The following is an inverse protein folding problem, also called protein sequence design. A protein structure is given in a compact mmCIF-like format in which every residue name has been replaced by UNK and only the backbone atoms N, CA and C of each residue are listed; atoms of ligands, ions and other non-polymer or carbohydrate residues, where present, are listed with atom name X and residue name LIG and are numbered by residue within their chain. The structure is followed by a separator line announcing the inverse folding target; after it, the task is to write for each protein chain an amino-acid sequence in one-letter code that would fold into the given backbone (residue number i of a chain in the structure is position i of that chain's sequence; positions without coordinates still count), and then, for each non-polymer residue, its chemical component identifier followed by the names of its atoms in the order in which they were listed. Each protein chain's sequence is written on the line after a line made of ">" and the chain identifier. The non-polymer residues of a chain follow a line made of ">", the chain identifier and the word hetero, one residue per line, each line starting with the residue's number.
data_IF_640525747324
#
_entry.id   IF_640525747324
#
_cell.length_a   1.000
_cell.length_b   1.000
_cell.length_c   1.000
_cell.angle_alpha   90.00
_cell.angle_beta   90.00
_cell.angle_gamma   90.00
#
_symmetry.space_group_name_H-M   'P 1'
#
loop_
_entity.id
_entity.type
_entity.pdbx_description
1 polymer ?
#
# COMPACT_ATOMS: atom_id res chain seq x y z
N UNK A 1 -13.84 -17.28 -6.88
CA UNK A 1 -14.16 -16.85 -5.67
C UNK A 1 -13.77 -17.63 -4.76
N UNK A 2 -12.59 -17.61 -4.26
CA UNK A 2 -12.25 -18.88 -3.34
C UNK A 2 -12.44 -19.35 -2.17
N UNK A 3 -12.88 -20.45 -2.21
CA UNK A 3 -13.78 -20.92 -0.65
C UNK A 3 -12.92 -22.13 0.10
N UNK A 4 -12.82 -21.33 1.56
CA UNK A 4 -12.30 -21.12 2.19
C UNK A 4 -12.85 -22.19 3.22
N UNK A 5 -12.12 -23.22 4.14
CA UNK A 5 -12.27 -24.71 4.67
C UNK A 5 -12.50 -24.03 5.99
N UNK A 6 -13.41 -24.34 6.81
CA UNK A 6 -13.95 -23.68 8.58
C UNK A 6 -12.45 -23.83 9.53
N UNK A 7 -11.79 -24.77 9.06
CA UNK A 7 -10.40 -24.61 10.09
C UNK A 7 -9.42 -23.34 9.47
N UNK A 8 -9.11 -23.30 7.69
CA UNK A 8 -8.42 -22.11 7.51
C UNK A 8 -9.09 -20.93 7.76
N UNK A 9 -10.61 -20.68 7.63
CA UNK A 9 -11.39 -19.86 8.02
C UNK A 9 -10.65 -19.08 9.72
N UNK A 10 -10.82 -19.72 10.08
CA UNK A 10 -10.59 -19.79 11.78
C UNK A 10 -9.13 -18.74 12.17
N UNK A 11 -8.13 -19.88 11.33
CA UNK A 11 -6.54 -19.47 11.28
C UNK A 11 -6.39 -17.92 10.62
N UNK A 12 -6.72 -17.75 9.70
CA UNK A 12 -6.52 -16.60 9.03
C UNK A 12 -7.35 -15.82 9.45
N UNK A 13 -8.89 -15.62 10.63
CA UNK A 13 -9.12 -14.62 11.60
C UNK A 13 -8.52 -13.97 12.42
N UNK A 14 -7.55 -15.31 13.01
CA UNK A 14 -6.86 -14.81 14.50
C UNK A 14 -5.49 -14.42 13.84
N UNK A 15 -5.30 -14.32 12.88
CA UNK A 15 -3.36 -13.79 12.13
C UNK A 15 -4.48 -12.18 11.50
N UNK A 16 -5.04 -12.20 10.82
CA UNK A 16 -6.05 -11.23 10.97
C UNK A 16 -5.96 -10.22 12.00
N UNK A 17 -6.85 -11.00 13.30
CA UNK A 17 -6.96 -10.05 14.30
C UNK A 17 -5.72 -8.77 14.54
N UNK A 18 -4.71 -9.11 14.34
CA UNK A 18 -3.20 -8.01 14.78
C UNK A 18 -2.77 -7.48 13.50
N UNK A 19 -3.45 -7.54 12.71
CA UNK A 19 -3.28 -6.51 11.12
C UNK A 19 -3.62 -5.83 11.39
N UNK A 20 -2.99 -4.18 10.96
CA UNK A 20 -3.46 -2.98 10.83
C UNK A 20 -4.11 -2.82 9.41
N UNK A 21 -5.21 -2.10 9.24
CA UNK A 21 -5.87 -1.59 7.94
C UNK A 21 -5.22 -1.00 6.54
N UNK A 22 -4.64 -1.70 5.62
CA UNK A 22 -3.59 -1.33 4.72
C UNK A 22 -4.22 -0.36 3.84
N UNK A 23 -5.35 -0.82 3.55
CA UNK A 23 -6.42 0.15 2.29
C UNK A 23 -7.49 0.68 2.82
N UNK A 24 -7.98 1.76 2.62
CA UNK A 24 -8.90 2.42 3.17
C UNK A 24 -9.90 3.07 1.96
N UNK A 25 -11.30 2.74 2.17
CA UNK A 25 -12.27 2.80 0.71
C UNK A 25 -13.22 4.51 1.80
N UNK A 26 -12.90 5.14 1.05
CA UNK A 26 -13.69 6.37 0.91
C UNK A 26 -14.74 6.51 0.48
N UNK A 27 -15.90 7.52 0.56
CA UNK A 27 -17.19 7.49 -0.05
C UNK A 27 -17.21 7.71 -1.16
N UNK A 28 -16.31 8.03 -2.26
CA UNK A 28 -16.45 7.29 -3.15
C UNK A 28 -16.03 6.24 -4.25
N UNK A 29 -16.13 4.95 -2.66
CA UNK A 29 -16.41 4.12 -3.25
C UNK A 29 -15.68 3.22 -4.06
N UNK A 30 -16.06 2.04 -4.39
CA UNK A 30 -14.75 1.08 -5.01
C UNK A 30 -14.26 1.76 -6.65
N UNK A 31 -13.26 2.28 -6.75
CA UNK A 31 -12.82 2.83 -7.72
C UNK A 31 -11.63 1.80 -8.36
N UNK A 32 -11.43 1.80 -9.91
CA UNK A 32 -10.26 1.09 -10.44
C UNK A 32 -9.15 1.59 -9.69
N UNK A 33 -8.70 2.65 -9.03
CA UNK A 33 -7.41 2.86 -8.32
C UNK A 33 -7.26 1.83 -6.70
N UNK A 34 -8.55 1.91 -6.46
CA UNK A 34 -8.57 1.74 -5.40
C UNK A 34 -8.50 -0.37 -5.25
N UNK A 35 -9.26 -0.44 -6.37
CA UNK A 35 -8.84 -2.28 -6.71
C UNK A 35 -7.51 -3.14 -6.96
N UNK A 36 -7.20 -1.36 -8.18
CA UNK A 36 -5.66 -2.33 -8.22
C UNK A 36 -4.89 -1.98 -7.07
N UNK A 37 -4.87 -1.14 -5.63
CA UNK A 37 -4.40 -0.94 -4.73
C UNK A 37 -4.39 -2.54 -4.04
N UNK A 38 -5.62 -2.74 -3.41
CA UNK A 38 -5.93 -4.28 -3.17
C UNK A 38 -5.29 -5.21 -3.86
N UNK A 39 -5.59 -5.57 -5.34
CA UNK A 39 -4.81 -6.45 -5.78
C UNK A 39 -3.13 -6.24 -5.42
N UNK A 40 -2.47 -4.98 -5.74
CA UNK A 40 -1.00 -5.20 -5.28
C UNK A 40 -0.62 -5.62 -3.50
N UNK A 41 -1.63 -5.29 -3.21
CA UNK A 41 -1.81 -5.23 -0.98
C UNK A 41 -1.97 -6.97 -0.97
N UNK A 42 -2.90 -7.75 -1.78
CA UNK A 42 -2.92 -8.76 -1.21
C UNK A 42 -1.63 -9.78 -2.02
N UNK A 43 -1.32 -9.40 -3.13
CA UNK A 43 0.00 -9.87 -3.99
C UNK A 43 1.09 -9.81 -3.04
N UNK A 44 1.48 -8.34 -2.27
CA UNK A 44 2.21 -8.49 -1.35
C UNK A 44 2.44 -9.15 -0.01
N UNK A 45 1.14 -9.04 0.51
CA UNK A 45 0.90 -10.10 2.19
C UNK A 45 0.10 -11.00 2.27
N UNK A 46 -0.63 -11.00 1.18
CA UNK A 46 -1.74 -12.47 0.97
C UNK A 46 -2.87 -12.08 1.79
N UNK A 47 -2.82 -11.45 3.00
CA UNK A 47 -3.98 -11.21 3.91
C UNK A 47 -3.92 -9.90 4.48
N UNK A 48 -5.15 -9.02 4.11
CA UNK A 48 -5.48 -7.88 4.35
C UNK A 48 -6.78 -7.61 4.77
N UNK A 49 -6.31 -5.95 5.89
CA UNK A 49 -7.43 -5.50 6.18
C UNK A 49 -8.12 -4.28 5.44
N UNK A 50 -9.27 -4.09 5.04
CA UNK A 50 -9.72 -2.96 4.12
C UNK A 50 -10.48 -2.06 5.33
N UNK A 51 -10.55 -0.92 5.40
CA UNK A 51 -11.44 -0.18 5.92
C UNK A 51 -11.99 0.34 5.15
N UNK A 52 -13.23 0.56 5.66
CA UNK A 52 -14.33 1.38 4.82
C UNK A 52 -14.99 2.73 5.48
N UNK A 53 -14.95 3.75 4.60
CA UNK A 53 -15.62 4.69 5.46
C UNK A 53 -16.82 5.61 4.43
N UNK A 54 -17.70 5.57 5.38
CA UNK A 54 -19.07 5.96 4.69
C UNK A 54 -20.35 5.04 4.01
N UNK A 55 -19.79 3.86 4.36
CA UNK A 55 -20.18 2.70 3.51
C UNK A 55 -21.43 2.50 4.36
N UNK A 56 -22.94 1.92 4.09
CA UNK A 56 -24.03 1.56 4.53
C UNK A 56 -24.05 0.01 5.40
N UNK A 57 -24.47 -0.65 5.88
CA UNK A 57 -23.99 -1.69 5.87
C UNK A 57 -24.59 -2.88 5.34
N UNK A 58 -25.75 -2.73 4.60
CA UNK A 58 -26.24 -3.40 3.13
C UNK A 58 -24.92 -2.77 1.85
N UNK A 59 -24.87 -1.96 1.55
CA UNK A 59 -23.69 -1.84 0.54
C UNK A 59 -22.65 -2.69 0.59
N UNK A 60 -22.12 -2.55 2.17
CA UNK A 60 -20.86 -3.14 2.62
C UNK A 60 -20.96 -4.70 2.12
N UNK A 61 -21.59 -5.83 2.33
CA UNK A 61 -22.01 -6.75 1.81
C UNK A 61 -21.76 -7.03 0.05
N UNK A 62 -22.39 -5.76 -0.33
CA UNK A 62 -22.49 -6.15 -1.74
C UNK A 62 -21.06 -5.85 -2.53
N UNK A 63 -20.55 -4.52 -1.79
CA UNK A 63 -18.73 -4.42 -2.32
C UNK A 63 -17.84 -4.77 -1.80
N UNK A 64 -18.23 -6.13 -0.17
CA UNK A 64 -17.30 -7.51 -0.24
C UNK A 64 -17.48 -8.52 -1.84
N UNK A 65 -18.51 -9.34 -1.98
CA UNK A 65 -19.04 -9.88 -2.61
C UNK A 65 -18.23 -9.26 -4.21
N UNK A 66 -18.41 -7.94 -4.40
CA UNK A 66 -17.76 -7.58 -5.83
C UNK A 66 -16.84 -7.43 -5.85
N UNK A 67 -15.79 -6.74 -4.82
CA UNK A 67 -14.31 -7.14 -5.03
C UNK A 67 -13.67 -9.07 -5.04
N UNK A 68 -14.43 -9.39 -4.44
CA UNK A 68 -13.93 -10.78 -4.08
C UNK A 68 -14.76 -11.37 -5.70
N UNK A 69 -15.33 -10.90 -5.79
CA UNK A 69 -15.46 -11.25 -7.86
C UNK A 69 -14.66 -10.50 -8.54
N UNK A 70 -14.10 -10.00 -8.71
CA UNK A 70 -13.00 -8.89 -9.28
C UNK A 70 -11.89 -9.39 -9.18
N UNK A 71 -11.29 -9.74 -7.75
CA UNK A 71 -9.96 -9.59 -7.54
C UNK A 71 -9.50 -11.43 -7.52
N UNK A 72 -10.59 -12.43 -7.94
CA UNK A 72 -10.61 -13.68 -7.34
C UNK A 72 -9.69 -14.31 -5.35
N UNK A 73 -10.77 -12.95 -4.93
CA UNK A 73 -10.09 -13.39 -3.44
C UNK A 73 -10.66 -14.29 -2.48
N UNK A 74 -10.30 -15.15 -1.28
CA UNK A 74 -11.68 -15.41 -0.41
C UNK A 74 -12.06 -14.13 0.65
N UNK A 75 -13.57 -14.66 0.79
CA UNK A 75 -14.10 -13.37 2.18
C UNK A 75 -14.11 -14.42 3.56
N UNK A 76 -12.67 -13.93 4.09
CA UNK A 76 -12.60 -14.81 5.31
C UNK A 76 -13.55 -13.88 6.53
N UNK A 77 -13.69 -12.59 6.88
CA UNK A 77 -14.67 -11.79 7.80
C UNK A 77 -14.89 -10.79 7.73
N UNK A 78 -16.34 -10.17 7.85
CA UNK A 78 -16.72 -8.77 8.32
C UNK A 78 -16.68 -8.48 9.74
N UNK A 79 -16.40 -7.31 9.83
CA UNK A 79 -16.64 -6.71 11.25
C UNK A 79 -16.29 -5.62 11.28
N UNK A 80 -17.59 -5.21 11.05
CA UNK A 80 -17.97 -3.34 11.46
C UNK A 80 -17.82 -2.84 9.60
N UNK A 81 -17.09 -1.81 9.79
CA UNK A 81 -16.58 -1.41 8.63
C UNK A 81 -15.10 -1.79 8.03
N UNK A 82 -14.46 -2.94 8.85
CA UNK A 82 -13.30 -3.61 8.35
C UNK A 82 -13.73 -4.81 7.81
N UNK A 83 -13.24 -5.23 6.25
CA UNK A 83 -13.25 -6.44 5.79
C UNK A 83 -11.82 -7.01 5.62
N UNK A 84 -11.89 -8.19 5.97
CA UNK A 84 -10.88 -9.09 5.83
C UNK A 84 -10.73 -9.95 4.63
N UNK A 85 -9.62 -9.92 3.79
CA UNK A 85 -9.36 -10.60 2.33
C UNK A 85 -8.20 -10.92 2.83
N UNK A 86 -8.44 -12.94 1.84
CA UNK A 86 -7.25 -13.21 1.37
C UNK A 86 -7.25 -13.99 0.22
N UNK A 87 -5.93 -14.20 -0.20
CA UNK A 87 -5.68 -14.31 -1.93
C UNK A 87 -4.32 -15.94 -1.65
N UNK A 88 -4.03 -16.70 -1.91
CA UNK A 88 -3.08 -17.34 -2.05
C UNK A 88 -2.08 -17.16 -3.19
N UNK A 89 -0.67 -16.97 -2.70
CA UNK A 89 0.13 -16.66 -3.35
C UNK A 89 0.50 -17.67 -4.74
N UNK A 90 0.11 -17.09 -6.17
CA UNK A 90 0.36 -18.33 -7.21
C UNK A 90 1.83 -18.15 -7.14
N UNK A 91 2.53 -19.15 -7.38
CA UNK A 91 4.06 -19.39 -8.06
C UNK A 91 4.70 -17.97 -8.72
N UNK A 92 3.86 -17.62 -9.66
CA UNK A 92 3.91 -16.42 -11.09
C UNK A 92 4.05 -15.19 -10.35
N UNK A 93 3.74 -15.27 -9.06
CA UNK A 93 3.70 -13.30 -8.44
C UNK A 93 4.96 -13.06 -7.44
N UNK A 94 5.89 -13.78 -7.62
CA UNK A 94 6.96 -13.79 -7.15
C UNK A 94 8.09 -12.34 -8.36
N UNK A 95 7.70 -12.77 -9.67
CA UNK A 95 8.52 -11.68 -10.91
C UNK A 95 7.79 -10.45 -10.61
N UNK A 96 6.82 -9.92 -9.78
CA UNK A 96 6.03 -8.82 -9.48
C UNK A 96 5.98 -7.86 -8.25
N UNK A 97 7.13 -8.58 -7.76
CA UNK A 97 7.74 -7.22 -6.93
C UNK A 97 7.92 -5.90 -7.37
N UNK A 98 7.46 -4.70 -7.04
CA UNK A 98 7.73 -3.70 -7.63
C UNK A 98 8.90 -3.40 -7.06
N UNK A 99 9.99 -3.03 -7.86
CA UNK A 99 11.39 -2.31 -6.76
C UNK A 99 11.19 -1.10 -6.35
N UNK A 100 10.20 -0.77 -5.64
CA UNK A 100 10.35 0.47 -4.51
C UNK A 100 11.55 0.41 -3.89
N UNK A 101 12.20 1.30 -4.52
CA UNK A 101 13.13 2.06 -4.11
C UNK A 101 13.53 2.38 -2.65
N UNK A 102 14.46 1.82 -2.15
CA UNK A 102 15.33 2.28 -1.14
C UNK A 102 14.69 3.37 -0.64
N UNK A 103 13.80 3.99 0.68
CA UNK A 103 13.45 4.71 1.33
C UNK A 103 14.64 5.44 1.56
N UNK A 104 14.97 6.06 0.97
CA UNK A 104 15.72 7.35 1.41
C UNK A 104 15.68 7.99 2.59
N UNK A 105 16.45 7.83 3.40
CA UNK A 105 16.50 8.46 5.11
C UNK A 105 15.86 9.68 4.79
N UNK A 106 15.14 10.26 5.54
CA UNK A 106 14.45 11.92 5.43
C UNK A 106 15.47 12.40 5.49
N UNK A 107 16.68 13.55 4.75
CA UNK A 107 17.69 14.24 4.47
C UNK A 107 16.47 15.50 5.79
N UNK A 108 17.16 15.54 7.01
CA UNK A 108 17.14 16.45 7.99
C UNK A 108 17.33 17.83 7.09
N UNK A 109 16.50 19.23 7.84
CA UNK A 109 16.50 20.28 6.83
C UNK A 109 18.12 21.15 7.40
N UNK A 110 18.91 20.39 8.51
CA UNK A 110 20.37 21.00 8.67
C UNK A 110 21.23 20.40 7.25
N UNK A 111 20.92 19.19 6.65
CA UNK A 111 21.89 19.27 5.56
C UNK A 111 21.79 19.53 4.85
N UNK A 112 20.68 20.21 3.82
CA UNK A 112 20.39 20.95 2.70
C UNK A 112 21.24 22.49 2.72
N UNK A 113 21.01 23.30 4.12
CA UNK A 113 22.10 23.96 4.13
C UNK A 113 23.44 23.71 3.67
N UNK A 114 24.13 23.27 4.02
CA UNK A 114 25.31 22.76 3.94
C UNK A 114 26.04 22.80 2.57
N UNK A 115 25.07 22.09 1.44
CA UNK A 115 25.16 21.76 0.06
C UNK A 115 25.23 22.96 -0.53
N UNK A 116 24.61 24.36 -0.19
CA UNK A 116 24.12 25.73 -1.12
C UNK A 116 25.41 26.15 -0.67
N UNK A 117 26.40 26.36 0.23
CA UNK A 117 27.51 27.11 0.99
C UNK A 117 28.58 26.27 0.19
N UNK A 118 29.08 25.50 -0.26
CA UNK A 118 30.03 24.83 -0.88
C UNK A 118 29.92 25.67 -2.40
N UNK A 119 28.84 25.80 -2.84
CA UNK A 119 28.82 25.36 -4.13
C UNK A 119 28.87 27.53 -4.39
N UNK A 120 28.64 28.12 -3.66
CA UNK A 120 28.67 29.44 -3.34
C UNK A 120 30.44 30.14 -3.31
N UNK A 121 31.15 29.02 -2.69
CA UNK A 121 32.44 29.12 -2.44
C UNK A 121 33.35 29.43 -3.66
N UNK A 122 33.28 27.78 -4.72
CA UNK A 122 33.87 27.47 -6.03
C UNK A 122 33.38 28.90 -7.00
N UNK A 123 31.97 28.86 -7.23
CA UNK A 123 32.22 30.10 -8.42
C UNK A 123 32.60 31.05 -8.30
N UNK A 124 32.95 31.68 -6.96
CA UNK A 124 33.64 33.00 -6.61
C UNK A 124 35.13 32.84 -6.81
N UNK A 125 35.42 31.84 -6.49
CA UNK A 125 37.07 31.88 -7.22
C UNK A 125 37.69 31.70 -8.45
N UNK A 126 37.05 30.76 -9.45
CA UNK A 126 36.57 30.92 -10.55
C UNK A 126 36.12 31.96 -11.06
N UNK A 127 36.07 32.74 -11.06
CA UNK A 127 35.34 34.55 -11.61
C UNK A 127 36.61 35.78 -11.07
N UNK A 128 37.28 35.40 -10.00
CA UNK A 128 38.66 36.27 -9.67
C UNK A 128 39.66 35.66 -10.48
N UNK A 129 39.99 34.40 -10.49
CA UNK A 129 41.32 33.95 -11.66
C UNK A 129 41.43 34.55 -13.20
N UNK A 130 39.99 34.63 -13.50
CA UNK A 130 40.27 34.91 -14.70
C UNK A 130 40.58 36.86 -15.01
N UNK A 131 40.30 37.08 -14.23
CA UNK A 131 40.44 38.64 -14.12
C UNK A 131 41.98 39.10 -14.25
N UNK A 132 42.78 38.77 -13.89
CA UNK A 132 44.13 38.90 -13.78
C UNK A 132 45.36 38.55 -14.61
N UNK A 133 44.42 38.21 -16.59
CA UNK A 133 45.07 37.91 -17.17
C UNK A 133 45.10 39.12 -18.31
#
# INVERSE_FOLDING_TARGET
>A
MIELAQEQRRALRAAAHHLNPVVSIAQKGLTATVLKEIDNCLKAHELIKVRLYGIERADRDALFAEICTALDCAQVQHIGNLLVLWREKTADDEKSAPATRRGGKPLTKKQAAAASERRRRVVKKTRLEAAKR
#
